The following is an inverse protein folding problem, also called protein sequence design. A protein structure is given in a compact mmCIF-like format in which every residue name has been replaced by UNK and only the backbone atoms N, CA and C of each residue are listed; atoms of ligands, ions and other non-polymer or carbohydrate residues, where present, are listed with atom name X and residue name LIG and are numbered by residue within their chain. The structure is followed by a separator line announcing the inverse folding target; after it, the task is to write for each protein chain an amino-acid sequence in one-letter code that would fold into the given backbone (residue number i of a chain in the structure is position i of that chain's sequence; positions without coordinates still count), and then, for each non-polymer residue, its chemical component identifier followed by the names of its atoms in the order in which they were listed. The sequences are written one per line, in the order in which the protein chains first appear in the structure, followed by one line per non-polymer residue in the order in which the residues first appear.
data_IF_603404693138
#
_entry.id   IF_603404693138
#
_cell.length_a   1.000
_cell.length_b   1.000
_cell.length_c   1.000
_cell.angle_alpha   90.00
_cell.angle_beta   90.00
_cell.angle_gamma   90.00
#
_symmetry.space_group_name_H-M   'P 1'
#
loop_
_entity.id
_entity.type
_entity.pdbx_description
1 polymer ?
#
# COMPACT_ATOMS: atom_id res chain seq x y z
N UNK A 1 -19.41 -18.93 -4.43
CA UNK A 1 -18.58 -18.24 -4.76
C UNK A 1 -17.28 -17.16 -4.73
N UNK A 2 -16.43 -17.77 -3.93
CA UNK A 2 -14.97 -17.13 -3.05
C UNK A 2 -14.52 -16.50 -4.63
N UNK A 3 -15.29 -14.94 -4.41
CA UNK A 3 -14.32 -14.07 -5.16
C UNK A 3 -13.18 -13.90 -4.78
N UNK A 4 -11.89 -14.41 -5.72
CA UNK A 4 -10.59 -14.94 -5.89
C UNK A 4 -10.27 -12.94 -5.36
N UNK A 5 -9.41 -13.29 -4.46
CA UNK A 5 -8.64 -12.17 -3.62
C UNK A 5 -7.95 -11.51 -4.53
N UNK A 6 -7.42 -10.43 -5.33
CA UNK A 6 -7.01 -9.87 -6.49
C UNK A 6 -5.55 -10.08 -5.53
N UNK A 7 -4.69 -10.20 -6.43
CA UNK A 7 -3.39 -9.98 -5.98
C UNK A 7 -2.60 -8.60 -5.64
N UNK A 8 -1.58 -8.11 -4.47
CA UNK A 8 -1.55 -7.03 -4.09
C UNK A 8 -0.80 -6.59 -5.47
N UNK A 9 -0.37 -7.13 -6.79
CA UNK A 9 -0.43 -6.98 -7.80
C UNK A 9 -0.95 -6.12 -8.58
N UNK A 10 -2.56 -6.35 -8.87
CA UNK A 10 -3.43 -5.88 -9.92
C UNK A 10 -3.78 -4.82 -8.98
N UNK A 11 -3.70 -4.57 -7.53
CA UNK A 11 -4.43 -3.63 -6.79
C UNK A 11 -3.08 -2.57 -7.33
N UNK A 12 -2.09 -2.79 -6.96
CA UNK A 12 -1.15 -1.89 -7.11
C UNK A 12 -1.12 -1.04 -8.79
N UNK A 13 -1.20 -1.83 -10.00
CA UNK A 13 -1.81 -1.43 -11.21
C UNK A 13 -2.73 -0.84 -11.53
N UNK A 14 -3.93 -0.91 -10.64
CA UNK A 14 -5.41 0.16 -10.62
C UNK A 14 -5.37 0.98 -10.07
N UNK A 15 -4.24 1.38 -8.78
CA UNK A 15 -4.24 2.49 -7.94
C UNK A 15 -3.20 3.47 -9.12
N UNK A 16 -2.14 2.78 -9.56
CA UNK A 16 -1.38 3.72 -9.87
C UNK A 16 -1.63 4.53 -11.55
N UNK A 17 -2.58 3.53 -11.93
CA UNK A 17 -3.46 4.16 -13.61
C UNK A 17 -4.43 5.15 -12.53
N UNK A 18 -5.19 5.19 -12.03
CA UNK A 18 -5.80 6.59 -10.90
C UNK A 18 -5.35 7.46 -10.60
N UNK A 19 -3.84 7.58 -10.55
CA UNK A 19 -2.63 8.54 -9.74
C UNK A 19 -1.51 9.20 -10.68
N UNK A 20 -1.83 8.82 -11.87
CA UNK A 20 -0.56 8.80 -13.14
C UNK A 20 0.05 10.28 -13.20
N UNK A 21 -1.62 11.06 -12.47
CA UNK A 21 -0.81 12.48 -12.76
C UNK A 21 -0.60 13.49 -11.79
N UNK A 22 -0.78 12.72 -10.25
CA UNK A 22 -0.54 13.02 -9.12
C UNK A 22 0.75 12.78 -8.64
N UNK A 23 1.98 13.60 -9.34
CA UNK A 23 3.42 13.54 -8.47
C UNK A 23 3.54 12.56 -7.83
N UNK A 24 4.49 12.93 -6.96
CA UNK A 24 4.86 11.65 -6.11
C UNK A 24 3.98 11.13 -5.03
N UNK A 25 4.19 10.04 -5.43
CA UNK A 25 3.18 9.33 -4.34
C UNK A 25 3.52 8.42 -3.07
N UNK A 26 3.42 8.16 -2.05
CA UNK A 26 3.63 7.78 -1.08
C UNK A 26 2.16 6.85 -0.68
N UNK A 27 2.99 4.94 -0.48
CA UNK A 27 1.67 4.33 -1.25
C UNK A 27 1.94 3.10 0.11
N UNK A 28 0.87 2.61 1.16
CA UNK A 28 1.02 2.26 1.95
C UNK A 28 0.36 0.85 1.82
N UNK A 29 0.72 -0.32 1.89
CA UNK A 29 -0.06 -1.50 1.32
C UNK A 29 -0.21 -2.22 2.69
N UNK A 30 -1.33 -2.79 3.13
CA UNK A 30 -1.56 -3.28 4.64
C UNK A 30 -2.20 -5.04 4.31
N UNK A 31 -1.77 -5.80 4.23
CA UNK A 31 -1.67 -7.43 3.86
C UNK A 31 -1.67 -8.18 5.13
N UNK A 32 -2.02 -9.35 5.45
CA UNK A 32 -1.93 -10.35 6.21
C UNK A 32 -1.01 -11.11 6.00
N UNK A 33 -0.73 -11.16 3.87
CA UNK A 33 0.07 -12.24 3.71
C UNK A 33 1.89 -11.76 3.69
N UNK A 34 2.15 -10.32 4.28
CA UNK A 34 3.73 -9.95 4.42
C UNK A 34 4.02 -10.60 5.86
N UNK A 35 3.15 -10.78 6.68
CA UNK A 35 3.18 -11.37 8.03
C UNK A 35 4.68 -12.60 7.99
N UNK A 36 4.37 -13.16 6.80
CA UNK A 36 5.48 -14.68 7.04
C UNK A 36 6.64 -13.94 5.97
N UNK A 37 6.60 -12.94 5.78
CA UNK A 37 8.04 -12.15 4.85
C UNK A 37 8.74 -11.44 5.57
N UNK A 38 10.40 -11.22 5.33
CA UNK A 38 11.13 -11.15 5.55
C UNK A 38 11.22 -9.42 5.03
N UNK A 39 11.79 -8.24 5.20
CA UNK A 39 11.24 -6.93 4.79
C UNK A 39 12.38 -7.01 3.21
N UNK A 40 13.16 -7.67 2.84
CA UNK A 40 13.59 -7.55 1.51
C UNK A 40 12.39 -8.06 0.55
N UNK A 41 11.83 -9.20 1.21
CA UNK A 41 10.96 -9.88 0.20
C UNK A 41 9.93 -8.74 0.24
N UNK A 42 9.33 -8.34 1.04
CA UNK A 42 7.99 -6.97 1.32
C UNK A 42 8.60 -6.24 0.34
N UNK A 43 9.65 -5.45 -0.13
CA UNK A 43 10.25 -4.92 -1.05
C UNK A 43 10.27 -5.46 -2.31
N UNK A 44 11.22 -6.42 -2.50
CA UNK A 44 10.68 -7.30 -3.98
C UNK A 44 9.42 -7.34 -4.56
N UNK A 45 8.49 -7.57 -3.83
CA UNK A 45 7.35 -7.96 -4.22
C UNK A 45 6.43 -6.57 -5.13
N UNK A 46 6.85 -5.42 -4.09
CA UNK A 46 6.58 -3.95 -4.11
C UNK A 46 7.08 -3.30 -5.56
N UNK A 47 8.41 -3.71 -5.67
CA UNK A 47 9.00 -3.29 -6.84
C UNK A 47 9.00 -3.63 -7.83
N UNK A 48 8.34 -5.15 -7.67
CA UNK A 48 8.25 -5.66 -9.55
C UNK A 48 6.87 -5.28 -9.81
N UNK A 49 5.89 -5.14 -8.88
CA UNK A 49 4.72 -3.94 -9.46
C UNK A 49 4.86 -2.98 -9.45
N UNK A 50 5.88 -1.94 -8.91
CA UNK A 50 5.71 -0.64 -9.84
C UNK A 50 6.95 -0.57 -10.58
N UNK A 51 8.03 -1.24 -11.08
CA UNK A 51 8.81 -1.35 -12.15
C UNK A 51 7.61 -1.79 -13.71
N UNK A 52 6.45 -2.02 -13.34
CA UNK A 52 5.44 -1.91 -14.64
C UNK A 52 4.91 -0.59 -14.49
N UNK A 53 4.34 0.06 -13.42
CA UNK A 53 3.80 1.51 -13.56
C UNK A 53 5.03 2.84 -14.14
N UNK A 54 6.11 2.24 -13.37
CA UNK A 54 7.14 3.44 -14.05
C UNK A 54 6.68 5.08 -13.49
N UNK A 55 6.15 5.30 -12.18
CA UNK A 55 5.58 6.69 -11.48
C UNK A 55 6.76 6.69 -10.33
N UNK A 56 6.71 7.54 -9.86
CA UNK A 56 7.50 7.92 -8.50
C UNK A 56 6.72 7.70 -7.14
N UNK A 57 6.50 6.32 -7.30
CA UNK A 57 6.00 5.80 -5.87
C UNK A 57 6.76 5.22 -4.94
N UNK A 58 6.62 5.66 -3.76
CA UNK A 58 7.48 4.98 -2.45
C UNK A 58 6.49 3.80 -1.76
N UNK A 59 6.91 2.54 -1.93
CA UNK A 59 5.77 1.56 -0.94
C UNK A 59 6.51 1.28 0.33
N UNK A 60 5.41 0.90 1.23
CA UNK A 60 5.51 0.68 2.37
C UNK A 60 4.81 -0.58 2.53
N UNK A 61 4.98 -1.65 2.71
CA UNK A 61 4.68 -3.15 3.58
C UNK A 61 4.20 -3.44 4.78
N UNK A 62 2.84 -3.52 5.27
CA UNK A 62 2.38 -3.75 6.61
C UNK A 62 1.65 -4.71 6.92
N UNK A 63 1.55 -5.02 8.26
CA UNK A 63 0.35 -6.10 8.57
C UNK A 63 -0.67 -5.64 9.55
N UNK A 64 -1.58 -6.29 9.20
CA UNK A 64 -2.92 -5.40 9.57
C UNK A 64 -2.46 -5.11 11.27
N UNK A 65 -1.65 -5.82 11.96
CA UNK A 65 -1.35 -5.56 13.68
C UNK A 65 0.02 -4.81 13.45
N UNK A 66 0.80 -4.67 12.58
CA UNK A 66 1.66 -3.96 12.34
C UNK A 66 1.29 -2.22 12.35
N UNK A 67 -0.12 -2.11 11.56
CA UNK A 67 -0.89 -1.00 11.32
C UNK A 67 -1.70 -0.26 12.62
N UNK A 68 -1.21 0.13 13.65
CA UNK A 68 -1.48 0.58 15.07
C UNK A 68 -1.90 2.05 14.75
N UNK A 69 -3.09 2.59 14.21
CA UNK A 69 -3.93 3.61 14.74
C UNK A 69 -3.89 4.58 15.57
N UNK A 70 -3.67 3.67 17.02
CA UNK A 70 -3.88 4.50 17.79
C UNK A 70 -2.17 4.79 18.45
N UNK A 71 -1.29 4.80 18.14
CA UNK A 71 0.13 5.00 18.01
C UNK A 71 1.32 5.70 17.19
N UNK A 72 0.51 5.94 15.67
CA UNK A 72 1.54 6.86 14.91
C UNK A 72 2.08 7.81 15.60
N UNK A 73 3.02 8.48 15.74
CA UNK A 73 3.47 9.54 16.18
C UNK A 73 3.01 10.90 15.21
N UNK A 74 2.70 11.74 15.97
CA UNK A 74 2.05 12.91 14.97
C UNK A 74 2.96 13.48 14.12
N UNK A 75 4.10 12.98 13.61
CA UNK A 75 5.10 13.43 12.69
C UNK A 75 5.68 12.39 11.86
N UNK A 76 4.85 11.21 11.94
CA UNK A 76 4.76 10.30 10.63
C UNK A 76 3.64 9.89 9.90
N UNK A 77 4.31 9.57 8.91
CA UNK A 77 3.40 9.05 7.46
C UNK A 77 2.64 8.72 7.44
N UNK A 78 2.14 7.40 8.88
CA UNK A 78 1.40 6.68 9.40
C UNK A 78 -0.18 7.64 10.02
N UNK A 79 0.48 8.29 11.12
CA UNK A 79 -0.16 9.27 11.29
C UNK A 79 -1.36 10.16 9.99
N UNK A 80 -0.32 10.60 9.62
CA UNK A 80 -0.92 11.59 8.16
C UNK A 80 -1.89 10.73 7.48
N UNK A 81 -1.65 9.46 6.95
CA UNK A 81 -2.42 8.75 6.18
C UNK A 81 -3.72 7.92 6.92
N UNK A 82 -3.73 7.45 8.46
CA UNK A 82 -4.60 6.82 8.73
C UNK A 82 -5.64 8.25 9.93
N UNK A 83 -4.86 9.22 10.37
CA UNK A 83 -5.76 9.84 11.25
C UNK A 83 -6.00 11.04 10.25
N UNK A 84 -6.04 11.59 9.15
CA UNK A 84 -6.47 12.73 8.69
C UNK A 84 -6.50 12.90 7.67
N UNK A 85 -6.51 11.50 6.88
CA UNK A 85 -7.02 11.78 5.37
C UNK A 85 -8.31 11.34 5.30
N UNK A 86 -9.45 11.92 4.49
CA UNK A 86 -10.73 10.60 4.43
C UNK A 86 -10.30 9.85 3.46
N UNK A 87 -11.14 8.66 4.86
CA UNK A 87 -11.39 7.23 3.73
C UNK A 87 -12.06 7.24 2.87
N UNK A 88 -11.50 6.86 1.77
CA UNK A 88 -12.29 6.89 0.20
C UNK A 88 -12.34 4.94 -0.16
N UNK A 89 -13.23 4.57 0.26
CA UNK A 89 -13.81 2.84 -0.18
C UNK A 89 -14.01 2.88 -1.31
N UNK A 90 -12.68 1.83 -2.39
CA UNK A 90 -12.99 0.88 -3.48
C UNK A 90 -13.57 -0.31 -3.13
N UNK A 91 -14.81 -0.45 -4.04
CA UNK A 91 -15.25 -1.71 -3.87
C UNK A 91 -14.70 -2.78 -5.21
N UNK A 92 -13.73 -3.47 -5.20
CA UNK A 92 -13.93 -4.38 -6.38
C UNK A 92 -14.62 -5.60 -6.50
#
# INVERSE_FOLDING_TARGET
MDKERPDIQAIIEQFADALKNQGDIDLLVVSSDFAQMPLYRRYEVLGKALARVMQPIEPLACTPEEVQVEKPSKASFLYDVLARQKTVEYRL
#
